data_IF_162697145678
#
_entry.id   IF_162697145678
#
_cell.length_a   1.000
_cell.length_b   1.000
_cell.length_c   1.000
_cell.angle_alpha   90.00
_cell.angle_beta   90.00
_cell.angle_gamma   90.00
#
_symmetry.space_group_name_H-M   'P 1'
#
loop_
_entity.id
_entity.type
_entity.pdbx_description
1 polymer ?
#
# COMPACT_ATOMS: atom_id res chain seq x y z
N UNK A 1 -3.78 9.26 -12.86
CA UNK A 1 -2.62 9.89 -13.33
C UNK A 1 -0.95 9.28 -13.57
N UNK A 2 -0.50 9.46 -14.93
CA UNK A 2 0.40 8.49 -15.28
C UNK A 2 1.03 7.83 -13.88
N UNK A 3 1.89 7.43 -13.96
CA UNK A 3 3.47 7.36 -13.03
C UNK A 3 4.52 7.09 -13.99
N UNK A 4 5.09 8.49 -13.54
CA UNK A 4 6.06 9.04 -14.05
C UNK A 4 7.31 8.81 -13.57
N UNK A 5 8.21 8.37 -14.25
CA UNK A 5 9.93 7.91 -13.40
C UNK A 5 10.52 9.22 -13.76
N UNK A 6 11.88 9.31 -12.42
CA UNK A 6 12.64 10.01 -12.77
C UNK A 6 13.43 9.44 -14.27
N UNK A 7 14.19 10.85 -14.96
CA UNK A 7 14.92 10.48 -16.30
C UNK A 7 15.99 8.80 -16.03
N UNK A 8 17.04 9.47 -14.86
CA UNK A 8 17.40 8.27 -14.82
C UNK A 8 17.20 6.79 -14.65
N UNK A 9 16.20 6.59 -13.99
CA UNK A 9 15.20 5.38 -13.19
C UNK A 9 14.74 4.82 -14.84
N UNK A 10 14.08 5.84 -15.57
CA UNK A 10 13.48 5.55 -16.97
C UNK A 10 14.80 5.05 -17.75
N UNK A 11 16.03 6.01 -17.71
CA UNK A 11 16.88 5.09 -18.85
C UNK A 11 17.43 3.49 -18.31
N UNK A 12 17.34 3.18 -16.69
CA UNK A 12 18.25 2.21 -16.18
C UNK A 12 17.16 0.97 -16.77
N UNK A 13 15.33 1.13 -16.55
CA UNK A 13 14.22 0.60 -17.30
C UNK A 13 14.25 0.43 -17.97
N UNK A 14 14.65 1.34 -19.57
CA UNK A 14 14.60 0.81 -20.75
C UNK A 14 15.72 0.05 -21.12
N UNK A 15 16.88 0.06 -20.13
CA UNK A 15 18.13 -0.45 -20.58
C UNK A 15 18.13 -2.32 -20.08
N UNK A 16 17.00 -2.08 -18.99
CA UNK A 16 16.60 -3.22 -18.29
C UNK A 16 15.79 -4.35 -19.44
N UNK A 17 14.89 -3.76 -20.11
CA UNK A 17 13.99 -4.14 -20.81
C UNK A 17 14.89 -4.57 -21.88
N UNK A 18 15.78 -3.90 -22.97
CA UNK A 18 16.65 -4.28 -23.97
C UNK A 18 17.77 -5.35 -23.53
N UNK A 19 18.32 -5.49 -22.35
CA UNK A 19 18.76 -6.60 -21.68
C UNK A 19 17.48 -7.79 -21.39
N UNK A 20 16.76 -8.15 -21.08
CA UNK A 20 15.62 -8.88 -20.68
C UNK A 20 15.19 -9.67 -22.31
N UNK A 21 15.22 -8.81 -23.74
CA UNK A 21 14.98 -9.29 -24.87
C UNK A 21 16.15 -9.67 -25.20
N UNK A 22 17.58 -9.33 -25.29
CA UNK A 22 18.57 -10.10 -25.48
C UNK A 22 18.80 -11.42 -24.36
N UNK A 23 18.74 -11.65 -23.79
CA UNK A 23 18.79 -12.75 -23.06
C UNK A 23 17.70 -14.13 -23.12
N UNK A 24 16.19 -13.03 -23.89
CA UNK A 24 15.06 -14.36 -23.51
C UNK A 24 14.48 -14.68 -24.51
N UNK A 25 14.81 -13.53 -25.58
CA UNK A 25 14.23 -13.87 -26.77
C UNK A 25 14.64 -13.84 -28.32
N UNK A 26 14.38 -14.43 -28.96
CA UNK A 26 15.47 -14.48 -30.54
C UNK A 26 15.64 -13.05 -31.22
N UNK A 27 14.83 -12.13 -31.01
CA UNK A 27 15.24 -11.03 -31.58
C UNK A 27 15.27 -9.51 -30.38
N UNK A 28 16.64 -9.10 -30.55
CA UNK A 28 16.71 -7.90 -29.86
C UNK A 28 15.90 -6.60 -29.54
N UNK A 29 15.56 -6.02 -29.13
CA UNK A 29 14.39 -4.86 -29.38
C UNK A 29 15.80 -3.66 -29.41
N UNK A 30 15.04 -2.96 -29.58
CA UNK A 30 16.08 -1.27 -30.24
C UNK A 30 15.09 -0.25 -29.22
N UNK A 31 16.39 0.47 -28.59
CA UNK A 31 15.92 1.42 -27.64
C UNK A 31 14.42 2.18 -27.48
N UNK A 32 14.30 2.54 -28.56
CA UNK A 32 13.19 3.53 -29.21
C UNK A 32 11.60 2.41 -28.95
N UNK A 33 11.85 1.19 -29.30
CA UNK A 33 10.83 0.24 -29.31
C UNK A 33 10.79 0.10 -27.16
N UNK A 34 11.87 -0.62 -27.10
CA UNK A 34 11.71 -0.57 -25.44
C UNK A 34 11.50 0.44 -24.71
N UNK A 35 11.50 1.61 -25.02
CA UNK A 35 10.83 2.92 -24.31
C UNK A 35 9.64 3.01 -24.42
N UNK A 36 9.26 2.90 -25.77
CA UNK A 36 7.60 2.06 -26.63
C UNK A 36 7.11 1.79 -24.86
N UNK A 37 7.67 0.36 -25.01
CA UNK A 37 7.49 -0.50 -24.14
C UNK A 37 6.70 -0.76 -22.73
N UNK A 38 8.18 0.36 -22.33
CA UNK A 38 8.38 0.65 -21.10
C UNK A 38 6.66 1.58 -20.92
N UNK A 39 6.28 2.56 -21.61
CA UNK A 39 5.16 3.90 -21.35
C UNK A 39 4.02 2.99 -21.63
N UNK A 40 4.04 1.99 -22.16
CA UNK A 40 2.86 0.63 -22.33
C UNK A 40 2.54 0.47 -20.91
N UNK A 41 3.83 -0.47 -19.89
CA UNK A 41 3.38 -0.86 -19.29
C UNK A 41 3.15 0.38 -17.93
N UNK A 42 4.14 1.23 -18.02
CA UNK A 42 3.77 2.50 -17.07
C UNK A 42 1.94 2.86 -16.93
N UNK A 43 1.69 3.22 -18.48
CA UNK A 43 0.50 3.95 -18.61
C UNK A 43 -0.89 2.50 -18.29
N UNK A 44 -0.88 1.46 -19.06
CA UNK A 44 -1.98 0.33 -18.58
C UNK A 44 -1.65 -0.45 -17.50
N UNK A 45 -0.41 -0.54 -17.18
CA UNK A 45 -0.69 -2.14 -16.11
C UNK A 45 0.32 -1.22 -14.70
N UNK A 46 1.11 -0.43 -15.15
CA UNK A 46 0.65 0.33 -13.72
C UNK A 46 0.01 1.08 -12.94
N UNK A 47 -0.85 1.38 -13.38
CA UNK A 47 -2.03 1.31 -12.37
C UNK A 47 -2.98 0.70 -11.65
N UNK A 48 -2.42 -0.29 -12.13
CA UNK A 48 -3.67 -2.07 -11.44
C UNK A 48 -2.83 -2.07 -10.34
N UNK A 49 -1.53 -2.39 -10.51
CA UNK A 49 -0.33 -2.67 -9.07
C UNK A 49 -0.25 -1.70 -8.28
N UNK A 50 -0.16 -0.03 -8.49
CA UNK A 50 -0.72 0.56 -7.63
C UNK A 50 -1.85 0.95 -6.73
N UNK A 51 -2.95 0.49 -7.71
CA UNK A 51 -4.13 0.72 -6.80
C UNK A 51 -4.79 -0.30 -5.60
N UNK A 52 -4.35 -2.08 -6.22
CA UNK A 52 -3.86 -2.76 -5.65
C UNK A 52 -3.35 -2.68 -4.16
N UNK A 53 -1.92 -1.79 -4.41
CA UNK A 53 -1.09 -1.55 -3.37
C UNK A 53 -1.84 -0.57 -2.47
N UNK A 54 -2.54 0.65 -2.96
CA UNK A 54 -3.19 0.77 -2.33
C UNK A 54 -4.27 0.76 -1.18
N UNK A 55 -5.22 -0.12 -1.95
CA UNK A 55 -6.28 -1.02 -1.02
C UNK A 55 -5.56 -2.05 -0.27
N UNK A 56 -4.57 -2.76 -0.46
CA UNK A 56 -3.97 -3.70 0.60
C UNK A 56 -3.65 -3.06 2.03
N UNK A 57 -3.19 -1.57 1.91
CA UNK A 57 -2.68 -1.05 3.02
C UNK A 57 -3.83 -0.21 3.78
N UNK A 58 -4.84 0.16 2.70
CA UNK A 58 -6.16 0.42 3.49
C UNK A 58 -6.71 -0.65 4.38
N UNK A 59 -6.80 -1.96 4.06
CA UNK A 59 -6.86 -3.08 4.58
C UNK A 59 -6.51 -3.02 5.86
N UNK A 60 -5.13 -2.99 5.85
CA UNK A 60 -4.56 -3.21 6.83
C UNK A 60 -4.81 -2.11 7.80
N UNK A 61 -4.41 -1.02 7.22
CA UNK A 61 -4.68 0.36 8.52
C UNK A 61 -6.44 0.58 9.16
N UNK A 62 -7.07 -0.35 7.99
CA UNK A 62 -8.30 0.03 8.56
C UNK A 62 -8.63 -1.54 9.59
N UNK A 63 -8.09 -2.24 9.66
CA UNK A 63 -7.92 -3.66 11.02
C UNK A 63 -7.56 -2.87 11.78
N UNK A 64 -6.21 -2.04 12.02
CA UNK A 64 -5.35 -1.08 13.34
C UNK A 64 -6.38 -0.39 13.79
N UNK A 65 -7.04 0.32 12.72
CA UNK A 65 -7.89 2.08 13.51
C UNK A 65 -9.48 0.87 14.43
N UNK A 66 -9.44 -0.10 13.81
CA UNK A 66 -10.53 -1.16 14.70
C UNK A 66 -10.26 -1.93 15.72
N UNK A 67 -8.75 -2.20 15.76
CA UNK A 67 -8.42 -2.12 17.10
C UNK A 67 -8.11 -1.41 18.33
N UNK A 68 -8.46 -0.50 17.95
CA UNK A 68 -8.01 1.02 18.84
C UNK A 68 -9.44 1.11 19.74
N UNK A 69 -10.59 1.16 19.35
CA UNK A 69 -11.97 1.04 20.11
C UNK A 69 -12.15 -0.31 21.37
N UNK A 70 -11.17 -1.11 21.32
CA UNK A 70 -10.71 -2.44 22.23
C UNK A 70 -9.81 -1.86 23.36
N UNK A 71 -8.32 -1.21 22.83
CA UNK A 71 -7.61 -0.70 23.49
C UNK A 71 -7.70 0.28 24.28
N UNK A 72 -8.46 1.17 23.78
CA UNK A 72 -8.54 2.88 23.99
C UNK A 72 -10.10 2.72 24.09
N UNK A 73 -10.62 2.19 25.91
CA UNK A 73 -12.04 2.38 25.87
C UNK A 73 -11.73 2.54 27.53
N UNK A 74 -13.23 3.18 28.01
CA UNK A 74 -13.05 4.00 29.40
C UNK A 74 -14.52 3.53 29.82
N UNK A 75 -14.88 2.89 31.14
CA UNK A 75 -16.44 2.67 31.34
C UNK A 75 -17.03 3.83 31.59
N UNK A 76 -17.75 3.83 30.84
CA UNK A 76 -19.15 5.01 31.51
C UNK A 76 -19.60 4.86 32.65
N UNK A 77 -19.96 5.79 33.20
CA UNK A 77 -20.82 6.31 34.50
C UNK A 77 -20.38 5.66 35.35
N UNK A 78 -18.71 5.47 35.83
CA UNK A 78 -18.45 4.41 37.08
C UNK A 78 -18.37 5.15 38.68
N UNK A 79 -18.97 6.58 38.25
CA UNK A 79 -18.65 7.38 39.55
C UNK A 79 -19.87 6.66 40.95
N UNK A 80 -21.12 6.57 40.60
CA UNK A 80 -21.75 5.74 41.70
C UNK A 80 -21.40 4.68 41.93
N UNK A 81 -20.86 3.57 41.04
CA UNK A 81 -20.57 2.21 41.43
C UNK A 81 -18.98 2.00 42.15
N UNK A 82 -18.52 3.00 42.63
CA UNK A 82 -17.44 3.49 43.81
C UNK A 82 -17.98 3.62 44.84
N UNK A 83 -19.19 4.51 45.01
CA UNK A 83 -19.83 4.60 46.37
C UNK A 83 -21.12 3.44 46.64
N UNK A 84 -21.42 2.51 46.17
CA UNK A 84 -22.44 1.62 46.24
C UNK A 84 -21.51 0.59 47.28
N UNK A 85 -20.33 0.24 46.45
CA UNK A 85 -19.41 -0.69 47.07
C UNK A 85 -18.82 -0.64 48.86
N UNK A 86 -18.81 1.03 48.88
CA UNK A 86 -18.61 1.00 50.35
C UNK A 86 -19.55 1.10 51.46
N UNK A 87 -20.60 1.47 51.02
CA UNK A 87 -22.10 0.95 51.96
C UNK A 87 -22.39 -0.47 51.96
N UNK A 88 -21.72 -1.27 51.48
CA UNK A 88 -21.80 -2.28 51.92
C UNK A 88 -21.16 -3.35 52.45
N UNK A 89 -19.87 -2.94 52.95
CA UNK A 89 -18.86 -3.29 53.99
C UNK A 89 -19.23 -3.03 55.20
N UNK A 90 -20.09 -2.14 55.33
CA UNK A 90 -20.43 -1.28 56.84
C UNK A 90 -22.20 -1.77 57.61
N UNK A 91 -22.49 -3.09 56.96
CA UNK A 91 -23.66 -3.52 57.79
C UNK A 91 -23.62 -5.11 58.16
#
# INVERSE_FOLDING_TARGET
>A
MPIDLPKDVRAQAIASIERYFREHMDEPIGNIAAAGLLGFFLEEIAPVVYNQAVSDVQERLQARVAEVDLEVHEDAFGYWKKYEKVGKGRR
#
